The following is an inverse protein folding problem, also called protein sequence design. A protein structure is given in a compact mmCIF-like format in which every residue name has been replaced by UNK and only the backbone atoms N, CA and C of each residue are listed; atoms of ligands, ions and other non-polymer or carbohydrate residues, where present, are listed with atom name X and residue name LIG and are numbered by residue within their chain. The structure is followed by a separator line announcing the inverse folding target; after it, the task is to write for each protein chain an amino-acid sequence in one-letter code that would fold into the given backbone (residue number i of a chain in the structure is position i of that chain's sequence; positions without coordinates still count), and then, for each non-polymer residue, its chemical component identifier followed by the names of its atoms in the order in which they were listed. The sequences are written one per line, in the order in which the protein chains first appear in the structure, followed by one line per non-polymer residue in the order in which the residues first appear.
data_IF_030632308405
#
_entry.id   IF_030632308405
#
_cell.length_a   1.000
_cell.length_b   1.000
_cell.length_c   1.000
_cell.angle_alpha   90.00
_cell.angle_beta   90.00
_cell.angle_gamma   90.00
#
_symmetry.space_group_name_H-M   'P 1'
#
loop_
_entity.id
_entity.type
_entity.pdbx_description
1 polymer ?
#
# COMPACT_ATOMS: atom_id res chain seq x y z
N UNK A 1 -20.66 -7.19 2.55
CA UNK A 1 -19.77 -6.87 3.25
C UNK A 1 -19.89 -5.29 4.13
N UNK A 2 -19.90 -5.60 5.77
CA UNK A 2 -20.06 -4.32 5.88
C UNK A 2 -18.45 -3.90 6.29
N UNK A 3 -18.79 -2.29 5.88
CA UNK A 3 -17.94 -1.27 5.78
C UNK A 3 -17.19 -1.32 4.18
N UNK A 4 -17.79 -1.68 3.82
CA UNK A 4 -17.15 -1.11 2.36
C UNK A 4 -18.27 -0.51 1.27
N UNK A 5 -17.11 0.60 1.03
CA UNK A 5 -18.82 2.03 0.48
C UNK A 5 -18.71 1.17 -0.94
N UNK A 6 -17.54 1.48 -1.75
CA UNK A 6 -17.52 0.81 -2.80
C UNK A 6 -16.47 -0.34 -3.71
N UNK A 7 -16.62 -0.72 -4.69
CA UNK A 7 -15.97 -2.17 -4.97
C UNK A 7 -15.98 -1.26 -6.69
N UNK A 8 -15.10 -1.03 -7.09
CA UNK A 8 -15.15 -1.05 -8.80
C UNK A 8 -13.79 -1.76 -9.28
N UNK A 9 -14.25 -2.93 -9.87
CA UNK A 9 -13.16 -3.50 -10.72
C UNK A 9 -13.15 -3.27 -12.08
N UNK A 10 -11.75 -2.63 -12.54
CA UNK A 10 -11.55 -2.25 -13.81
C UNK A 10 -11.64 -3.32 -14.92
N UNK A 11 -12.25 -2.66 -15.58
CA UNK A 11 -13.33 -3.97 -16.70
C UNK A 11 -12.18 -3.86 -17.55
N UNK A 12 -11.51 -4.80 -18.08
CA UNK A 12 -10.48 -5.27 -19.04
C UNK A 12 -11.03 -5.11 -20.56
N UNK A 13 -12.27 -5.55 -20.78
CA UNK A 13 -12.87 -5.73 -21.90
C UNK A 13 -13.95 -4.20 -21.65
N UNK A 14 -13.84 -3.76 -22.98
CA UNK A 14 -15.07 -2.51 -22.83
C UNK A 14 -14.54 -1.57 -23.67
N UNK A 15 -13.42 -1.70 -24.02
CA UNK A 15 -13.16 -1.04 -25.55
C UNK A 15 -13.99 -1.31 -26.62
N UNK A 16 -14.43 -0.36 -27.83
CA UNK A 16 -15.23 -0.42 -28.78
C UNK A 16 -13.91 0.04 -30.58
N UNK A 17 -13.92 -1.00 -31.15
CA UNK A 17 -13.02 -1.26 -31.97
C UNK A 17 -13.76 -0.92 -32.93
N UNK A 18 -13.00 -0.08 -34.56
CA UNK A 18 -13.43 -0.88 -35.69
C UNK A 18 -12.77 -1.53 -36.20
N UNK A 19 -12.65 -2.57 -36.42
CA UNK A 19 -11.83 -3.99 -37.25
C UNK A 19 -11.80 -3.39 -38.25
N UNK A 20 -10.74 -3.38 -39.27
CA UNK A 20 -10.34 -3.59 -41.16
C UNK A 20 -9.85 -4.79 -41.18
N UNK A 21 -11.14 -5.92 -41.78
CA UNK A 21 -10.20 -6.91 -42.01
C UNK A 21 -9.84 -7.64 -43.41
N UNK A 22 -8.50 -7.21 -43.74
CA UNK A 22 -7.99 -7.14 -45.14
C UNK A 22 -8.17 -8.62 -45.22
N UNK A 23 -8.64 -8.59 -46.44
CA UNK A 23 -9.14 -9.86 -47.15
C UNK A 23 -7.84 -10.11 -48.30
N UNK A 24 -6.71 -10.62 -48.16
CA UNK A 24 -5.87 -10.75 -48.82
C UNK A 24 -6.00 -11.23 -50.50
N UNK A 25 -6.82 -12.07 -50.35
CA UNK A 25 -7.39 -12.75 -51.64
C UNK A 25 -8.12 -11.32 -52.74
N UNK A 26 -8.74 -10.78 -51.80
CA UNK A 26 -9.83 -9.74 -52.63
C UNK A 26 -8.28 -8.49 -52.85
N UNK A 27 -7.23 -8.31 -52.33
CA UNK A 27 -6.84 -6.90 -52.31
C UNK A 27 -5.79 -7.20 -53.26
N UNK A 28 -5.37 -8.60 -53.18
CA UNK A 28 -4.41 -9.20 -54.63
C UNK A 28 -5.19 -9.25 -55.67
N UNK A 29 -6.32 -9.00 -56.08
CA UNK A 29 -7.11 -8.85 -57.67
C UNK A 29 -6.92 -7.32 -58.05
N UNK A 30 -6.44 -6.66 -57.28
CA UNK A 30 -5.99 -5.26 -57.26
C UNK A 30 -4.83 -5.40 -57.33
N UNK A 31 -3.91 -5.91 -57.54
CA UNK A 31 -2.53 -5.91 -56.89
C UNK A 31 -2.19 -5.05 -56.32
N UNK A 32 -2.77 -5.31 -55.22
CA UNK A 32 -2.61 -4.34 -53.99
C UNK A 32 -1.86 -5.17 -52.48
N UNK A 33 -1.31 -5.03 -52.17
CA UNK A 33 -0.42 -5.93 -50.70
C UNK A 33 -1.43 -5.37 -49.75
N UNK A 34 -1.23 -6.14 -48.57
CA UNK A 34 -1.72 -5.85 -47.12
C UNK A 34 -1.32 -4.17 -46.91
N UNK A 35 0.36 -4.43 -47.04
CA UNK A 35 0.95 -2.57 -46.50
C UNK A 35 0.06 -1.95 -47.30
N UNK A 36 -0.24 -1.41 -48.42
CA UNK A 36 -1.38 -0.57 -49.68
C UNK A 36 -2.47 0.04 -48.26
N UNK A 37 -3.31 -1.15 -48.25
CA UNK A 37 -4.64 -0.86 -47.82
C UNK A 37 -4.45 -0.23 -46.51
N UNK A 38 -3.38 -0.93 -45.70
CA UNK A 38 -3.54 -0.30 -44.30
C UNK A 38 -2.39 1.01 -44.59
N UNK A 39 -1.87 1.15 -45.54
CA UNK A 39 -1.20 2.88 -45.52
C UNK A 39 -2.58 3.50 -45.78
N UNK A 40 -3.70 3.36 -46.70
CA UNK A 40 -4.76 3.93 -46.80
C UNK A 40 -5.53 4.32 -45.66
N UNK A 41 -6.01 3.59 -44.62
CA UNK A 41 -6.27 3.41 -43.20
C UNK A 41 -5.83 3.97 -42.53
N UNK A 42 -4.18 4.21 -42.15
CA UNK A 42 -3.36 5.26 -41.34
C UNK A 42 -3.51 6.79 -41.60
N UNK A 43 -3.61 6.57 -42.90
CA UNK A 43 -3.30 8.32 -43.53
C UNK A 43 -4.87 8.62 -43.78
N UNK A 44 -5.48 7.66 -44.40
CA UNK A 44 -6.85 8.31 -45.02
C UNK A 44 -8.23 8.66 -44.04
N UNK A 45 -7.91 7.32 -42.90
CA UNK A 45 -8.93 7.22 -41.90
C UNK A 45 -8.41 8.38 -40.60
N UNK A 46 -6.79 7.72 -40.21
CA UNK A 46 -6.48 7.98 -38.81
C UNK A 46 -6.02 9.11 -38.52
N UNK A 47 -5.38 9.79 -40.60
CA UNK A 47 -5.06 10.99 -40.29
C UNK A 47 -3.31 10.79 -39.33
N UNK A 48 -2.87 9.83 -39.80
CA UNK A 48 -1.43 9.36 -39.56
C UNK A 48 -0.36 11.01 -39.95
N UNK A 49 0.51 10.93 -39.35
CA UNK A 49 1.64 12.20 -39.40
C UNK A 49 2.32 11.64 -40.67
N UNK A 50 2.39 12.87 -41.72
CA UNK A 50 3.72 12.35 -42.75
C UNK A 50 5.14 13.30 -43.21
N UNK A 51 4.89 14.34 -42.04
CA UNK A 51 5.85 14.85 -41.56
C UNK A 51 5.68 16.21 -40.91
N UNK A 52 6.86 17.07 -40.61
CA UNK A 52 6.97 17.81 -39.79
C UNK A 52 7.35 19.09 -40.85
N UNK A 53 6.80 20.33 -40.09
CA UNK A 53 7.14 21.82 -40.54
C UNK A 53 8.19 22.22 -39.71
N UNK A 54 9.26 22.82 -40.03
CA UNK A 54 10.03 23.41 -38.83
C UNK A 54 10.44 24.75 -39.08
N UNK A 55 9.87 25.67 -38.14
CA UNK A 55 9.49 27.54 -38.21
C UNK A 55 10.44 27.46 -36.86
N UNK A 56 11.44 27.77 -37.37
CA UNK A 56 12.10 28.49 -36.13
C UNK A 56 12.88 27.43 -35.27
N UNK A 57 12.53 27.40 -34.16
CA UNK A 57 12.43 26.45 -32.94
C UNK A 57 11.21 25.80 -32.92
N UNK A 58 9.75 25.72 -33.24
CA UNK A 58 8.79 25.48 -33.19
C UNK A 58 8.85 24.35 -34.83
N UNK A 59 8.17 23.44 -34.34
CA UNK A 59 7.90 22.09 -35.18
C UNK A 59 6.49 21.60 -35.00
N UNK A 60 5.84 21.70 -36.20
CA UNK A 60 4.64 21.35 -36.32
C UNK A 60 4.26 20.33 -36.93
N UNK A 61 3.46 19.29 -37.32
CA UNK A 61 2.96 17.81 -37.36
C UNK A 61 2.08 18.27 -38.81
N UNK A 62 3.12 17.54 -39.79
CA UNK A 62 1.67 17.62 -41.16
C UNK A 62 1.12 16.19 -41.52
N UNK A 63 -0.53 15.98 -41.62
CA UNK A 63 -0.72 15.27 -41.86
C UNK A 63 -1.84 15.23 -42.79
N UNK A 64 -2.04 14.06 -43.63
CA UNK A 64 -2.90 13.96 -44.78
C UNK A 64 -4.12 12.89 -44.06
N UNK A 65 -5.31 13.39 -44.56
CA UNK A 65 -6.49 13.00 -44.08
C UNK A 65 -8.06 12.94 -44.93
N UNK A 66 -8.53 11.64 -45.09
CA UNK A 66 -10.15 12.54 -46.17
C UNK A 66 -10.85 13.37 -45.05
N UNK A 67 -11.84 14.30 -45.94
CA UNK A 67 -13.05 15.11 -45.32
C UNK A 67 -13.99 13.85 -44.08
N UNK A 68 -14.53 14.55 -43.16
CA UNK A 68 -14.86 13.80 -41.91
C UNK A 68 -16.10 13.28 -42.59
N UNK A 69 -17.21 13.69 -44.00
CA UNK A 69 -17.77 12.88 -44.78
C UNK A 69 -17.49 11.57 -45.44
N UNK A 70 -16.34 11.14 -45.10
CA UNK A 70 -16.25 9.72 -45.94
C UNK A 70 -15.87 8.93 -45.01
N UNK A 71 -15.78 9.33 -43.00
CA UNK A 71 -15.35 8.64 -42.54
C UNK A 71 -15.84 8.61 -40.84
N UNK A 72 -17.74 9.04 -41.46
CA UNK A 72 -18.18 9.20 -39.83
C UNK A 72 -19.10 7.81 -39.31
N UNK A 73 -19.14 6.77 -40.56
CA UNK A 73 -19.90 5.96 -40.28
C UNK A 73 -18.71 4.51 -40.34
N UNK A 74 -19.32 3.26 -39.96
CA UNK A 74 -18.67 2.00 -40.81
C UNK A 74 -19.61 1.97 -41.47
N UNK A 75 -20.70 2.06 -42.54
CA UNK A 75 -21.67 2.04 -43.62
C UNK A 75 -20.22 2.88 -44.45
N UNK A 76 -20.40 4.47 -43.85
CA UNK A 76 -19.49 5.08 -45.26
C UNK A 76 -17.91 4.75 -45.23
N UNK A 77 -17.27 4.08 -44.01
CA UNK A 77 -15.65 3.14 -44.09
C UNK A 77 -15.63 2.34 -45.53
N UNK A 78 -16.89 1.60 -45.54
CA UNK A 78 -17.17 0.43 -46.04
C UNK A 78 -17.61 0.82 -48.02
N UNK A 79 -17.74 2.38 -48.19
CA UNK A 79 -17.65 2.80 -49.08
C UNK A 79 -16.48 3.59 -49.42
N UNK A 80 -15.66 3.49 -48.75
CA UNK A 80 -14.41 4.91 -48.97
C UNK A 80 -13.73 4.59 -49.97
N UNK A 81 -13.68 5.29 -51.14
CA UNK A 81 -13.19 5.16 -51.93
C UNK A 81 -11.58 5.28 -52.02
N UNK A 82 -11.04 4.07 -52.68
CA UNK A 82 -9.11 3.98 -52.91
C UNK A 82 -9.10 3.94 -54.51
N UNK A 83 -7.94 4.56 -55.09
CA UNK A 83 -7.04 4.27 -56.11
C UNK A 83 -6.15 3.16 -55.79
N UNK A 84 -6.30 2.42 -56.81
CA UNK A 84 -5.14 0.94 -56.31
C UNK A 84 -4.25 1.58 -57.59
N UNK A 85 -2.94 0.91 -57.47
CA UNK A 85 -1.60 1.02 -58.15
C UNK A 85 -2.04 0.94 -60.09
N UNK A 86 -2.91 0.42 -60.05
CA UNK A 86 -3.71 0.09 -62.03
C UNK A 86 -4.69 1.21 -62.51
N UNK A 87 -4.78 2.19 -60.98
CA UNK A 87 -5.75 3.40 -61.35
C UNK A 87 -6.98 2.69 -61.61
N UNK A 88 -7.69 2.24 -60.78
CA UNK A 88 -8.64 1.10 -60.59
C UNK A 88 -9.04 2.26 -59.75
N UNK A 89 -10.60 2.62 -59.66
CA UNK A 89 -11.67 2.99 -58.37
C UNK A 89 -12.00 2.06 -57.60
N UNK A 90 -11.84 1.61 -56.55
CA UNK A 90 -12.10 0.63 -56.05
C UNK A 90 -12.81 1.58 -54.27
N UNK A 91 -13.88 0.49 -53.82
CA UNK A 91 -14.11 1.37 -52.30
C UNK A 91 -13.73 0.05 -51.33
N UNK A 92 -13.34 0.82 -50.06
CA UNK A 92 -12.43 -0.34 -49.28
C UNK A 92 -13.04 -1.66 -48.82
N UNK A 93 -14.62 -1.46 -48.89
CA UNK A 93 -15.58 -2.88 -48.86
C UNK A 93 -14.96 -4.14 -49.92
N UNK A 94 -14.55 -3.89 -50.88
CA UNK A 94 -14.28 -4.51 -51.93
C UNK A 94 -12.98 -5.49 -51.58
N UNK A 95 -12.05 -4.88 -50.76
CA UNK A 95 -10.70 -5.34 -49.69
C UNK A 95 -10.61 -5.77 -48.70
N UNK A 96 -11.46 -5.21 -48.04
CA UNK A 96 -11.34 -5.32 -46.43
C UNK A 96 -12.80 -5.45 -46.03
N UNK A 97 -13.10 -6.34 -44.72
CA UNK A 97 -14.38 -5.90 -44.07
C UNK A 97 -14.59 -5.31 -42.79
N UNK A 98 -15.35 -4.24 -42.59
CA UNK A 98 -15.21 -3.24 -41.88
C UNK A 98 -16.38 -4.24 -40.65
N UNK A 99 -15.93 -4.30 -39.56
CA UNK A 99 -16.60 -5.07 -37.70
C UNK A 99 -16.57 -4.06 -37.38
N UNK A 100 -17.41 -4.06 -36.16
CA UNK A 100 -17.48 -3.00 -34.82
C UNK A 100 -17.15 -4.87 -33.48
N UNK A 101 -16.37 -4.27 -33.11
CA UNK A 101 -15.45 -5.30 -32.36
C UNK A 101 -15.81 -4.77 -30.92
N UNK A 102 -15.81 -5.87 -30.31
CA UNK A 102 -15.42 -5.03 -28.63
C UNK A 102 -14.30 -6.12 -28.54
N UNK A 103 -13.18 -5.12 -27.70
CA UNK A 103 -11.85 -5.63 -27.23
C UNK A 103 -11.56 -4.79 -26.18
N UNK A 104 -10.12 -4.96 -25.63
CA UNK A 104 -9.57 -4.48 -24.53
C UNK A 104 -9.32 -3.23 -24.65
N UNK A 105 -9.83 -2.22 -24.02
CA UNK A 105 -9.66 -0.30 -23.62
C UNK A 105 -7.91 0.07 -23.37
N UNK A 106 -7.57 -1.30 -22.44
CA UNK A 106 -6.25 -1.02 -21.53
C UNK A 106 -6.08 -2.36 -21.17
N UNK A 107 -4.19 -2.66 -21.56
CA UNK A 107 -3.74 -3.72 -21.53
C UNK A 107 -3.14 -3.51 -20.34
N UNK A 108 -3.42 -3.60 -19.14
CA UNK A 108 -2.59 -3.48 -17.46
C UNK A 108 -1.37 -4.94 -17.38
N UNK A 109 -0.17 -4.81 -17.33
CA UNK A 109 0.70 -5.71 -16.37
C UNK A 109 1.70 -5.45 -15.44
N UNK A 110 1.84 -6.69 -14.56
CA UNK A 110 2.53 -6.54 -13.54
C UNK A 110 3.25 -7.76 -13.58
N UNK A 111 4.67 -7.32 -13.64
CA UNK A 111 6.02 -8.46 -13.83
C UNK A 111 5.43 -9.25 -14.85
N UNK A 112 5.51 -8.62 -15.99
CA UNK A 112 4.68 -9.28 -17.29
C UNK A 112 3.72 -10.04 -17.66
N UNK A 113 2.75 -9.84 -16.19
CA UNK A 113 1.34 -10.79 -16.33
C UNK A 113 0.59 -9.82 -16.56
N UNK A 114 -0.64 -10.18 -17.16
CA UNK A 114 -1.71 -9.47 -17.49
C UNK A 114 -2.76 -9.02 -15.88
N UNK A 115 -2.81 -7.96 -15.77
CA UNK A 115 -3.46 -7.96 -14.32
C UNK A 115 -4.45 -7.07 -14.55
N UNK A 116 -5.98 -6.93 -13.52
CA UNK A 116 -6.88 -6.08 -13.78
C UNK A 116 -6.89 -5.66 -11.98
N UNK A 117 -7.08 -4.30 -11.73
CA UNK A 117 -7.11 -3.77 -10.32
C UNK A 117 -8.60 -3.81 -9.62
N UNK A 118 -8.85 -4.04 -8.66
CA UNK A 118 -10.51 -3.74 -8.14
C UNK A 118 -9.88 -2.78 -6.87
N UNK A 119 -10.43 -1.67 -7.35
CA UNK A 119 -10.48 -0.39 -6.48
C UNK A 119 -11.31 -0.72 -5.35
N UNK A 120 -11.00 -1.04 -4.02
CA UNK A 120 -11.96 -1.22 -3.03
C UNK A 120 -12.23 0.28 -2.12
N UNK A 121 -13.07 0.93 -2.22
CA UNK A 121 -13.06 2.05 -0.50
C UNK A 121 -13.83 1.39 0.43
N UNK A 122 -13.51 1.42 1.63
CA UNK A 122 -13.54 0.94 2.79
C UNK A 122 -13.66 2.19 3.54
N UNK A 123 -15.01 2.68 4.39
CA UNK A 123 -15.08 3.35 5.68
C UNK A 123 -15.70 3.03 6.76
N UNK A 124 -15.53 4.03 7.69
CA UNK A 124 -15.75 3.52 9.33
C UNK A 124 -15.54 2.13 9.59
N UNK A 125 -14.29 1.43 9.21
CA UNK A 125 -13.83 0.49 9.89
C UNK A 125 -12.25 0.56 9.69
N UNK A 126 -11.81 -0.73 10.60
CA UNK A 126 -10.65 -0.73 10.39
C UNK A 126 -9.87 -1.73 8.68
N UNK A 127 -8.58 -1.24 8.54
CA UNK A 127 -8.38 -1.67 6.96
C UNK A 127 -7.93 -3.32 7.12
N UNK A 128 -7.21 -3.82 8.21
CA UNK A 128 -7.09 -4.76 8.26
C UNK A 128 -8.45 -5.87 8.33
N UNK A 129 -9.15 -5.68 9.15
CA UNK A 129 -10.41 -6.31 9.46
C UNK A 129 -11.34 -6.50 7.82
N UNK A 130 -11.26 -5.72 7.20
CA UNK A 130 -12.02 -5.35 5.67
C UNK A 130 -11.40 -6.37 4.56
N UNK A 131 -10.18 -6.23 5.25
CA UNK A 131 -9.48 -7.23 3.96
C UNK A 131 -8.89 -8.49 4.16
N UNK A 132 -9.30 -9.16 5.96
CA UNK A 132 -9.26 -10.20 6.46
C UNK A 132 -10.68 -10.78 5.83
N UNK A 133 -11.59 -9.99 5.87
CA UNK A 133 -13.09 -10.54 5.90
C UNK A 133 -13.36 -10.84 4.15
N UNK A 134 -12.73 -9.98 3.21
CA UNK A 134 -12.58 -10.17 1.57
C UNK A 134 -11.96 -11.42 1.69
N UNK A 135 -10.63 -11.81 2.33
CA UNK A 135 -10.36 -12.83 1.76
C UNK A 135 -10.66 -13.75 2.51
N UNK A 136 -11.12 -14.13 3.20
CA UNK A 136 -12.84 -14.87 4.30
C UNK A 136 -13.66 -15.79 2.91
N UNK A 137 -13.93 -14.35 2.46
CA UNK A 137 -15.65 -14.54 1.78
C UNK A 137 -14.61 -15.05 0.09
N UNK A 138 -14.10 -14.20 -0.45
CA UNK A 138 -13.72 -14.79 -1.82
C UNK A 138 -13.12 -15.86 -1.74
N UNK A 139 -12.52 -16.78 -0.81
CA UNK A 139 -11.91 -17.96 -0.46
C UNK A 139 -13.01 -18.52 -0.48
N UNK A 140 -14.57 -18.85 0.51
CA UNK A 140 -15.36 -19.36 0.31
C UNK A 140 -16.31 -19.14 -1.04
N UNK A 141 -16.51 -18.00 -1.97
CA UNK A 141 -17.65 -18.09 -2.74
C UNK A 141 -17.05 -17.78 -4.04
N UNK A 142 -15.51 -17.70 -4.08
CA UNK A 142 -15.12 -17.20 -5.65
C UNK A 142 -14.25 -18.58 -5.75
N UNK A 143 -14.42 -19.59 -6.50
CA UNK A 143 -13.70 -20.52 -7.29
C UNK A 143 -12.90 -20.19 -8.58
N UNK A 144 -11.58 -19.96 -8.11
CA UNK A 144 -10.47 -19.14 -8.39
C UNK A 144 -10.00 -20.58 -9.89
N UNK A 145 -10.07 -19.91 -11.24
CA UNK A 145 -9.92 -20.80 -12.54
C UNK A 145 -8.14 -21.00 -12.47
N UNK A 146 -7.71 -22.31 -12.83
CA UNK A 146 -6.25 -22.42 -12.64
C UNK A 146 -5.73 -21.74 -13.42
N UNK A 147 -4.39 -20.93 -13.07
CA UNK A 147 -3.72 -19.73 -13.88
C UNK A 147 -4.03 -18.49 -13.34
N UNK A 148 -5.10 -18.29 -12.60
CA UNK A 148 -5.32 -16.73 -12.11
C UNK A 148 -4.77 -16.64 -10.45
N UNK A 149 -4.12 -15.79 -10.07
CA UNK A 149 -3.53 -15.44 -8.41
C UNK A 149 -4.58 -14.19 -8.07
N UNK A 150 -5.19 -14.33 -7.02
CA UNK A 150 -5.29 -12.94 -6.35
C UNK A 150 -4.28 -12.51 -4.96
N UNK A 151 -3.66 -11.25 -5.11
CA UNK A 151 -2.91 -10.48 -4.38
C UNK A 151 -3.97 -9.40 -3.92
N UNK A 152 -3.51 -9.06 -2.57
CA UNK A 152 -4.25 -7.82 -2.10
C UNK A 152 -2.75 -7.16 -1.54
N UNK A 153 -3.12 -5.99 -2.58
CA UNK A 153 -2.33 -5.16 -2.64
C UNK A 153 -2.41 -3.45 -2.46
N UNK A 154 -1.63 -2.40 -2.20
CA UNK A 154 -1.88 -1.34 -1.19
C UNK A 154 -1.25 -1.29 0.17
N UNK A 155 -1.83 -0.07 0.81
CA UNK A 155 -1.45 0.05 2.05
C UNK A 155 -1.32 -1.20 3.12
N UNK A 156 -2.34 -2.11 2.79
CA UNK A 156 -2.21 -3.67 3.76
C UNK A 156 -0.93 -3.85 3.33
N UNK A 157 -0.22 -3.97 2.01
CA UNK A 157 0.80 -4.92 2.07
C UNK A 157 1.93 -4.47 3.06
N UNK A 158 2.23 -2.91 3.13
CA UNK A 158 3.15 -2.33 3.73
C UNK A 158 3.12 -2.74 4.91
N UNK A 159 2.04 -2.76 5.40
CA UNK A 159 1.36 -2.81 6.83
C UNK A 159 1.87 -4.31 7.52
N UNK A 160 0.86 -5.22 6.06
CA UNK A 160 1.78 -6.99 6.71
C UNK A 160 3.13 -7.17 6.93
N UNK A 161 4.46 -5.93 5.81
CA UNK A 161 5.62 -6.26 5.49
C UNK A 161 5.90 -5.14 6.99
N UNK A 162 5.47 -4.23 7.37
CA UNK A 162 5.45 -3.84 8.87
C UNK A 162 5.74 -4.82 9.92
N UNK A 163 4.23 -5.24 10.26
CA UNK A 163 3.91 -5.98 11.38
C UNK A 163 4.75 -7.13 11.42
N UNK A 164 5.56 -7.74 10.15
CA UNK A 164 6.21 -8.96 9.97
C UNK A 164 7.87 -9.03 10.50
N UNK A 165 7.97 -7.52 10.38
CA UNK A 165 9.18 -6.89 10.56
C UNK A 165 9.44 -6.69 12.26
N UNK A 166 7.86 -6.18 13.12
CA UNK A 166 7.44 -5.73 14.28
C UNK A 166 7.76 -6.91 15.46
N UNK A 167 7.04 -8.00 14.89
CA UNK A 167 6.97 -9.36 15.44
C UNK A 167 8.55 -9.79 15.22
N UNK A 168 9.79 -9.71 14.76
CA UNK A 168 10.69 -10.33 15.00
C UNK A 168 11.80 -9.43 15.79
N UNK A 169 11.57 -8.31 15.45
CA UNK A 169 12.37 -7.20 16.11
C UNK A 169 11.88 -6.94 17.74
N UNK A 170 10.57 -7.15 18.00
CA UNK A 170 10.37 -7.51 19.89
C UNK A 170 11.45 -8.11 20.53
N UNK A 171 11.39 -9.40 19.78
CA UNK A 171 12.01 -10.18 20.88
C UNK A 171 13.31 -10.29 20.86
N UNK A 172 13.82 -9.85 19.64
CA UNK A 172 15.61 -9.43 19.76
C UNK A 172 15.41 -7.94 20.23
N UNK A 173 14.85 -7.25 20.34
CA UNK A 173 15.20 -6.02 21.10
C UNK A 173 14.84 -6.60 22.73
N UNK A 174 13.81 -7.14 23.28
CA UNK A 174 13.83 -7.85 24.44
C UNK A 174 14.91 -8.52 24.81
N UNK A 175 15.37 -9.25 24.16
CA UNK A 175 16.85 -10.48 24.53
C UNK A 175 17.93 -9.31 24.92
N UNK A 176 17.78 -8.27 23.81
CA UNK A 176 19.07 -7.37 24.03
C UNK A 176 19.03 -6.51 25.60
N UNK A 177 18.23 -5.83 25.71
CA UNK A 177 17.92 -5.54 27.25
C UNK A 177 17.84 -6.89 28.55
N UNK A 178 17.67 -7.59 27.91
CA UNK A 178 17.92 -8.69 28.85
C UNK A 178 19.34 -8.77 28.86
N UNK A 179 19.91 -9.07 28.21
CA UNK A 179 21.39 -9.47 28.20
C UNK A 179 22.03 -8.03 28.99
N UNK A 180 21.52 -6.66 28.63
CA UNK A 180 22.29 -5.39 29.20
C UNK A 180 21.65 -5.53 30.57
N UNK A 181 20.57 -5.91 31.41
CA UNK A 181 20.36 -5.92 32.41
C UNK A 181 21.19 -7.03 33.03
N UNK A 182 20.76 -8.32 32.72
CA UNK A 182 22.27 -9.19 33.14
C UNK A 182 23.34 -8.96 33.24
N UNK A 183 24.18 -8.31 32.23
CA UNK A 183 25.46 -8.03 32.69
C UNK A 183 25.71 -6.74 33.97
N UNK A 184 24.33 -5.89 33.79
CA UNK A 184 24.28 -4.63 35.08
C UNK A 184 24.19 -5.23 36.31
N UNK A 185 23.02 -6.14 36.68
CA UNK A 185 22.96 -6.81 38.22
C UNK A 185 23.86 -8.34 38.39
N UNK A 186 24.08 -8.86 37.30
CA UNK A 186 24.90 -10.16 37.25
C UNK A 186 23.92 -11.28 37.78
N UNK A 187 22.55 -10.60 37.97
CA UNK A 187 21.54 -11.74 38.52
C UNK A 187 20.40 -12.01 38.11
N UNK A 188 20.46 -12.75 37.38
CA UNK A 188 19.17 -13.85 36.33
C UNK A 188 17.72 -12.93 37.25
N UNK A 189 17.57 -13.48 38.67
CA UNK A 189 16.29 -13.02 39.21
C UNK A 189 15.94 -11.71 38.84
N UNK A 190 16.74 -10.61 39.28
CA UNK A 190 16.38 -9.07 39.22
C UNK A 190 16.26 -8.95 37.28
N UNK A 191 16.96 -9.35 36.83
CA UNK A 191 16.71 -9.09 35.13
C UNK A 191 14.91 -9.83 35.03
N UNK A 192 14.77 -10.78 35.50
CA UNK A 192 13.44 -11.13 34.81
C UNK A 192 12.15 -10.43 35.66
N UNK A 193 12.47 -9.97 36.87
CA UNK A 193 11.63 -9.28 37.50
C UNK A 193 11.05 -8.05 36.74
N UNK A 194 12.70 -7.48 36.20
CA UNK A 194 11.91 -6.19 35.21
C UNK A 194 11.30 -6.28 34.36
N UNK A 195 11.70 -7.22 33.57
CA UNK A 195 11.47 -7.77 32.04
C UNK A 195 9.74 -7.98 32.23
N UNK A 196 9.62 -8.71 33.16
CA UNK A 196 7.81 -9.03 33.32
C UNK A 196 6.72 -8.06 33.89
N UNK A 197 7.44 -7.41 34.15
CA UNK A 197 6.98 -5.62 34.63
C UNK A 197 6.48 -4.69 33.36
N UNK A 198 6.75 -5.20 31.96
CA UNK A 198 7.23 -4.23 30.91
C UNK A 198 5.67 -4.80 30.25
N UNK A 199 5.29 -6.42 30.02
CA UNK A 199 3.96 -6.48 29.94
C UNK A 199 2.65 -6.10 30.67
N UNK A 200 2.88 -6.02 32.14
CA UNK A 200 1.66 -5.77 33.16
C UNK A 200 1.79 -3.96 32.29
N UNK A 201 2.45 -3.34 32.54
CA UNK A 201 2.44 -1.39 31.96
C UNK A 201 1.61 -1.90 30.72
N UNK A 202 1.93 -2.32 29.65
CA UNK A 202 1.37 -2.42 28.15
C UNK A 202 -0.13 -2.71 28.40
N UNK A 203 -0.78 -3.65 29.14
CA UNK A 203 -1.71 -4.27 29.13
C UNK A 203 -2.84 -3.06 29.65
N UNK A 204 -2.20 -2.16 30.79
CA UNK A 204 -2.78 -1.42 31.39
C UNK A 204 -3.07 0.29 30.43
N UNK A 205 -2.10 0.35 29.78
CA UNK A 205 -2.17 1.75 28.47
C UNK A 205 -3.19 1.02 27.26
N UNK A 206 -3.23 -0.41 27.16
CA UNK A 206 -4.13 -0.78 25.78
C UNK A 206 -5.36 -0.73 26.47
N UNK A 207 -5.75 -1.17 28.00
CA UNK A 207 -7.09 -1.14 28.06
C UNK A 207 -7.81 0.55 28.34
N UNK A 208 -6.96 1.16 28.62
CA UNK A 208 -7.03 2.58 28.68
C UNK A 208 -7.05 2.83 27.01
N UNK A 209 -6.62 2.88 25.93
CA UNK A 209 -6.98 3.48 24.84
C UNK A 209 -8.05 2.55 24.12
N UNK A 210 -8.40 1.17 24.99
CA UNK A 210 -10.27 0.66 24.36
C UNK A 210 -10.88 1.38 24.85
N UNK A 211 -10.89 1.75 26.29
CA UNK A 211 -11.93 2.74 26.90
C UNK A 211 -12.18 4.17 26.23
N UNK A 212 -10.91 4.44 26.03
CA UNK A 212 -11.39 5.87 25.13
C UNK A 212 -11.79 6.29 23.60
N UNK A 213 -11.73 4.83 23.11
CA UNK A 213 -11.91 4.30 21.85
C UNK A 213 -10.89 4.85 20.91
N UNK A 214 -9.38 5.06 21.50
CA UNK A 214 -8.50 5.52 20.41
C UNK A 214 -7.77 4.29 19.36
N UNK A 215 -7.35 4.42 18.34
CA UNK A 215 -6.62 3.66 17.58
C UNK A 215 -5.25 3.14 17.63
N UNK A 216 -4.66 2.05 17.36
CA UNK A 216 -3.26 1.50 17.62
C UNK A 216 -2.50 2.68 16.38
N UNK A 217 -2.14 3.80 16.88
CA UNK A 217 -1.15 4.32 16.09
C UNK A 217 0.58 4.92 16.28
N UNK A 218 1.08 5.30 15.53
CA UNK A 218 2.42 5.71 15.94
C UNK A 218 2.72 6.59 17.32
N UNK A 219 1.75 7.25 17.13
CA UNK A 219 1.82 8.06 18.22
C UNK A 219 1.60 7.35 20.01
N UNK A 220 0.79 6.28 19.65
CA UNK A 220 0.70 5.67 21.02
C UNK A 220 1.62 4.69 20.71
N UNK A 221 2.20 4.11 20.14
CA UNK A 221 3.44 3.74 20.18
C UNK A 221 4.55 4.08 21.19
N UNK A 222 4.61 5.65 20.36
CA UNK A 222 5.79 6.06 21.64
C UNK A 222 5.28 6.31 22.66
N UNK A 223 4.21 6.84 22.87
CA UNK A 223 3.63 6.81 24.54
C UNK A 223 3.73 5.74 25.27
N UNK A 224 3.63 4.32 24.92
CA UNK A 224 3.86 3.14 25.52
C UNK A 224 5.10 3.05 25.78
N UNK A 225 6.43 3.47 24.86
CA UNK A 225 7.74 3.21 24.76
C UNK A 225 7.98 4.59 26.37
N UNK A 226 7.35 5.46 26.30
CA UNK A 226 8.05 6.24 27.39
C UNK A 226 7.40 6.14 28.64
N UNK A 227 6.19 5.57 29.14
CA UNK A 227 5.26 4.77 29.85
C UNK A 227 6.71 3.48 30.42
N UNK A 228 7.39 2.67 29.85
CA UNK A 228 8.23 1.77 30.11
C UNK A 228 9.45 2.20 30.93
N UNK A 229 9.96 3.66 30.03
CA UNK A 229 11.40 4.48 30.74
C UNK A 229 11.08 4.81 31.99
N UNK A 230 9.43 5.59 32.43
CA UNK A 230 8.96 6.18 33.23
C UNK A 230 9.45 5.75 34.60
N UNK A 231 9.03 4.32 34.78
CA UNK A 231 8.99 3.47 35.88
C UNK A 231 11.05 3.28 36.61
N UNK A 232 11.47 3.35 35.42
CA UNK A 232 12.85 3.04 35.76
C UNK A 232 13.69 4.46 36.39
N UNK A 233 12.91 5.40 36.26
CA UNK A 233 13.10 6.73 37.27
C UNK A 233 13.02 6.24 38.67
N UNK A 234 12.14 5.65 38.91
CA UNK A 234 11.32 4.94 40.65
C UNK A 234 12.61 4.31 41.15
N UNK A 235 13.12 3.76 40.29
CA UNK A 235 14.43 2.50 40.82
C UNK A 235 15.49 3.80 41.40
N UNK A 236 15.90 4.64 40.86
CA UNK A 236 16.89 5.97 41.12
C UNK A 236 16.33 6.07 43.15
N UNK A 237 15.66 5.85 43.60
CA UNK A 237 15.61 6.28 44.87
C UNK A 237 15.54 5.14 45.58
N UNK A 238 16.13 3.81 45.45
CA UNK A 238 16.77 3.05 46.24
C UNK A 238 18.55 3.43 45.87
N UNK A 239 19.20 3.93 46.22
CA UNK A 239 20.37 4.27 46.82
C UNK A 239 20.02 4.34 48.29
N UNK A 240 19.64 3.57 49.26
CA UNK A 240 19.72 3.38 50.37
C UNK A 240 21.16 2.81 50.86
N UNK A 241 21.75 4.18 51.30
CA UNK A 241 22.99 4.27 51.60
C UNK A 241 23.47 3.02 52.82
N UNK A 242 24.16 2.20 52.61
CA UNK A 242 24.40 1.48 53.61
C UNK A 242 24.45 1.68 54.81
N UNK A 243 23.69 0.67 55.82
CA UNK A 243 24.29 1.11 57.25
C UNK A 243 25.34 0.76 57.42
N UNK A 244 26.07 1.67 57.91
CA UNK A 244 27.35 0.85 59.32
C UNK A 244 26.97 -0.26 60.05
N UNK A 245 27.77 -1.52 60.02
CA UNK A 245 27.31 -1.94 61.26
C UNK A 245 27.56 -1.24 63.05
N UNK A 246 26.18 -1.40 63.67
CA UNK A 246 26.68 -1.77 65.09
C UNK A 246 25.13 -1.89 65.61
N UNK A 247 24.72 -3.07 65.57
CA UNK A 247 23.64 -3.79 66.84
C UNK A 247 22.69 -4.51 65.99
N UNK A 248 21.88 -5.25 66.77
CA UNK A 248 20.71 -5.99 66.35
C UNK A 248 19.57 -5.10 66.80
N UNK A 249 18.99 -5.06 65.69
CA UNK A 249 17.41 -4.94 65.93
C UNK A 249 16.48 -5.93 65.15
N UNK A 250 15.40 -6.06 65.52
CA UNK A 250 14.24 -6.98 65.01
C UNK A 250 13.73 -6.77 63.84
N UNK A 251 13.46 -7.83 62.98
CA UNK A 251 13.28 -7.26 61.73
C UNK A 251 11.83 -7.05 61.18
N UNK A 252 10.93 -6.55 62.30
CA UNK A 252 9.87 -6.11 61.86
C UNK A 252 9.66 -4.32 62.27
N UNK A 253 10.46 -3.87 63.05
CA UNK A 253 10.47 -2.66 63.26
C UNK A 253 11.43 -1.91 62.04
N UNK A 254 11.95 -2.54 61.31
CA UNK A 254 12.40 -2.22 59.81
C UNK A 254 11.75 -1.66 58.48
N UNK A 255 10.89 -2.79 58.66
CA UNK A 255 9.66 -3.06 57.79
C UNK A 255 8.59 -1.72 57.35
N UNK A 256 8.20 -1.57 59.11
CA UNK A 256 7.23 -0.09 59.07
C UNK A 256 8.06 0.90 59.24
N UNK A 257 9.44 0.81 59.43
CA UNK A 257 10.09 2.45 58.95
C UNK A 257 9.78 2.56 57.59
N UNK A 258 10.25 1.66 56.48
CA UNK A 258 10.03 1.90 55.29
C UNK A 258 8.81 2.06 54.54
N UNK A 259 7.59 1.85 55.20
CA UNK A 259 6.26 2.32 54.74
C UNK A 259 5.68 3.47 54.85
N UNK A 260 6.75 4.09 56.02
CA UNK A 260 6.51 5.53 56.83
C UNK A 260 7.07 6.79 55.90
N UNK A 261 8.45 6.02 55.12
CA UNK A 261 9.06 6.61 54.33
C UNK A 261 8.34 7.08 52.61
N UNK A 262 8.01 5.81 52.52
CA UNK A 262 7.21 6.17 51.03
C UNK A 262 6.18 6.95 50.92
N UNK A 263 5.38 7.47 52.36
CA UNK A 263 4.00 8.04 52.52
C UNK A 263 4.70 9.39 52.34
N UNK A 264 5.64 10.19 52.05
CA UNK A 264 5.86 11.31 52.56
C UNK A 264 5.90 11.29 50.93
N UNK A 265 5.66 12.42 50.04
CA UNK A 265 5.60 12.85 48.77
C UNK A 265 6.86 13.45 47.70
N UNK A 266 6.64 12.84 46.98
CA UNK A 266 7.40 14.41 46.34
C UNK A 266 6.78 15.09 45.53
N UNK A 267 6.70 16.08 47.10
CA UNK A 267 6.05 17.45 46.69
C UNK A 267 7.52 18.25 46.73
N UNK A 268 8.90 18.05 46.32
CA UNK A 268 9.95 18.63 46.06
C UNK A 268 10.67 19.12 44.63
N UNK A 269 9.70 19.12 44.11
CA UNK A 269 9.99 20.09 43.08
C UNK A 269 10.27 21.57 43.34
N UNK A 270 10.85 22.11 44.29
CA UNK A 270 11.59 23.35 44.46
C UNK A 270 11.95 23.36 45.80
N UNK A 271 13.29 23.43 45.87
CA UNK A 271 14.08 24.11 46.98
C UNK A 271 15.59 23.81 46.18
N UNK A 272 16.21 24.52 45.09
CA UNK A 272 17.09 25.23 44.93
C UNK A 272 17.58 26.20 45.13
N UNK A 273 17.78 26.41 46.43
CA UNK A 273 18.29 27.32 46.92
C UNK A 273 18.86 27.28 48.76
N UNK A 274 20.07 27.23 49.29
CA UNK A 274 21.00 27.89 50.04
C UNK A 274 21.56 26.91 50.73
N UNK A 275 23.05 26.80 50.60
CA UNK A 275 23.83 28.26 50.98
C UNK A 275 25.20 27.92 51.50
N UNK A 276 26.00 27.37 51.01
CA UNK A 276 27.32 27.80 50.98
C UNK A 276 28.24 28.18 52.60
N UNK A 277 28.20 27.64 53.22
CA UNK A 277 28.95 28.35 54.30
C UNK A 277 29.70 27.70 55.56
N UNK A 278 31.32 27.43 55.50
CA UNK A 278 32.53 27.13 56.28
C UNK A 278 31.78 25.77 57.35
#
# INVERSE_FOLDING_TARGET
MPGVTSALAERLVGGRYLDIDIKREKAARYGMTVGDVQLFVSSAIGGAMVGETVEGVERYPINIRYPQSYRDSPETLRQLPILTPLKQQIVLGDVAEVKVVTGPSMLKTENARPTSWIYIDARDRDMVSVVHDLQQAIGKEVKLKPGISVSYSGQFELLERANQKLKLMVPMTLMIIFVLLYLAFRRVGEALLIITSVPFALVGGIWFLYWMGFHLSVATGTGFIALAGWRQNLACDADVPAPCHRGGASLEIRRLSASISSTRPCTRGRCCACGRRR
#
